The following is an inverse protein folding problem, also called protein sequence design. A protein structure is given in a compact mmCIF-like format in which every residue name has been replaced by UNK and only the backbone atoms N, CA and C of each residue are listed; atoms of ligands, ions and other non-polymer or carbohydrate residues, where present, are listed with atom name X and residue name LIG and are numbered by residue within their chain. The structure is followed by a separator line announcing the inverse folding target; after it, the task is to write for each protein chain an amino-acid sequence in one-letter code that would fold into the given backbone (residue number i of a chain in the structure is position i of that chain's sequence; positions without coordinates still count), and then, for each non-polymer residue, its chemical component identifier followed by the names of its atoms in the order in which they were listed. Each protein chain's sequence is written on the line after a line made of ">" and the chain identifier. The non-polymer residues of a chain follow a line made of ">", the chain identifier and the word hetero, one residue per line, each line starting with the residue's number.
data_IF_385595405319
#
_entry.id   IF_385595405319
#
_cell.length_a   1.000
_cell.length_b   1.000
_cell.length_c   1.000
_cell.angle_alpha   90.00
_cell.angle_beta   90.00
_cell.angle_gamma   90.00
#
_symmetry.space_group_name_H-M   'P 1'
#
loop_
_entity.id
_entity.type
_entity.pdbx_description
1 polymer ?
#
# COMPACT_ATOMS: atom_id res chain seq x y z
N UNK A 1 46.72 0.41 -5.15
CA UNK A 1 47.11 -0.64 -4.47
C UNK A 1 47.78 -0.29 -3.31
N UNK A 2 46.77 -0.42 -2.52
CA UNK A 2 47.22 -0.72 -1.46
C UNK A 2 46.15 -0.50 0.01
N UNK A 3 45.37 -1.56 0.33
CA UNK A 3 44.94 -1.92 1.57
C UNK A 3 45.63 -2.60 2.56
N UNK A 4 45.48 -1.90 3.49
CA UNK A 4 46.33 -2.20 4.88
C UNK A 4 44.95 -2.15 5.93
N UNK A 5 44.57 -3.44 6.50
CA UNK A 5 43.60 -3.24 7.35
C UNK A 5 44.15 -3.50 8.66
N UNK A 6 43.61 -3.29 9.56
CA UNK A 6 43.35 -3.33 11.25
C UNK A 6 44.18 -2.28 12.11
N UNK A 7 43.31 -1.26 12.55
CA UNK A 7 43.06 -1.80 14.02
C UNK A 7 41.90 -1.65 14.74
N UNK A 8 40.98 -2.07 14.62
CA UNK A 8 39.84 -2.49 15.53
C UNK A 8 39.92 -1.45 16.68
N UNK A 9 39.56 -0.15 16.66
CA UNK A 9 39.26 0.70 18.27
C UNK A 9 38.20 -0.01 18.65
N UNK A 10 37.51 -0.89 19.39
CA UNK A 10 36.70 -1.17 20.63
C UNK A 10 36.78 -0.34 21.78
N UNK A 11 36.22 0.89 20.95
CA UNK A 11 35.59 1.93 21.86
C UNK A 11 33.89 1.55 22.57
N UNK A 12 34.16 1.11 23.79
CA UNK A 12 32.70 0.08 24.55
C UNK A 12 32.62 1.81 24.99
N UNK A 13 31.63 2.43 24.80
CA UNK A 13 30.93 3.52 25.64
C UNK A 13 29.54 2.75 25.44
N UNK A 14 29.18 2.00 26.96
CA UNK A 14 28.61 1.55 27.36
C UNK A 14 28.22 2.27 28.66
N UNK A 15 27.40 3.08 28.50
CA UNK A 15 26.85 4.26 29.36
C UNK A 15 26.37 3.64 30.61
N UNK A 16 27.38 3.28 31.82
CA UNK A 16 27.44 2.16 33.20
C UNK A 16 26.77 3.52 33.85
N UNK A 17 25.96 3.83 34.15
CA UNK A 17 26.02 4.46 35.57
C UNK A 17 26.74 3.58 36.72
N UNK A 18 27.39 4.28 37.31
CA UNK A 18 27.79 3.73 38.43
C UNK A 18 27.17 3.60 39.64
N UNK A 19 26.43 2.58 39.72
CA UNK A 19 25.66 2.51 40.92
C UNK A 19 26.65 1.85 42.08
N UNK A 20 26.85 3.29 42.98
CA UNK A 20 27.39 3.30 44.20
C UNK A 20 26.64 2.74 45.37
N UNK A 21 26.80 1.36 45.83
CA UNK A 21 27.02 0.74 47.23
C UNK A 21 26.78 1.69 47.97
N UNK A 22 25.98 2.11 48.49
CA UNK A 22 26.17 2.25 50.33
C UNK A 22 25.37 1.33 50.77
N UNK A 23 26.70 0.60 51.69
CA UNK A 23 26.03 -0.10 52.62
C UNK A 23 25.05 1.16 53.35
N UNK A 24 24.47 0.38 54.56
CA UNK A 24 23.92 0.96 55.65
C UNK A 24 23.09 2.42 55.65
N UNK A 25 21.70 1.99 56.07
CA UNK A 25 20.60 2.93 57.15
C UNK A 25 19.54 3.22 56.51
N UNK A 26 18.41 2.68 56.63
CA UNK A 26 16.80 3.23 56.36
C UNK A 26 16.63 3.04 55.48
N UNK A 27 16.27 1.66 54.66
CA UNK A 27 15.17 1.84 53.76
C UNK A 27 13.67 1.89 54.73
N UNK A 28 13.01 3.00 53.89
CA UNK A 28 11.71 3.81 54.48
C UNK A 28 10.92 2.96 53.77
N UNK A 29 9.68 2.35 54.79
CA UNK A 29 8.82 1.28 54.39
C UNK A 29 8.11 2.24 53.45
N UNK A 30 7.84 2.22 52.69
CA UNK A 30 6.98 2.33 51.40
C UNK A 30 5.77 1.16 52.02
N UNK A 31 4.95 2.16 52.18
CA UNK A 31 3.44 1.18 52.60
C UNK A 31 2.79 0.07 51.54
N UNK A 32 3.04 -1.10 52.21
CA UNK A 32 2.91 -2.06 51.34
C UNK A 32 1.63 -2.20 51.31
N UNK A 33 0.72 -1.97 50.10
CA UNK A 33 -0.48 -1.97 49.95
C UNK A 33 -0.89 -2.82 50.10
N UNK A 34 -1.95 -2.83 50.96
CA UNK A 34 -2.62 -3.88 52.09
C UNK A 34 -3.57 -4.64 50.65
N UNK A 35 -3.68 -5.25 49.83
CA UNK A 35 -4.80 -6.37 49.24
C UNK A 35 -5.45 -6.51 50.34
N UNK A 36 -6.33 -6.02 50.29
CA UNK A 36 -8.09 -6.84 51.28
C UNK A 36 -8.44 -7.95 50.54
N UNK A 37 -7.84 -9.13 51.05
CA UNK A 37 -8.33 -10.23 50.79
C UNK A 37 -9.42 -10.62 51.13
N UNK A 38 -10.65 -10.49 50.68
CA UNK A 38 -12.02 -10.54 50.89
C UNK A 38 -12.39 -12.31 51.10
N UNK A 39 -13.03 -13.20 51.26
CA UNK A 39 -13.12 -14.44 52.01
C UNK A 39 -13.96 -14.83 50.84
N UNK A 40 -14.11 -14.70 49.64
CA UNK A 40 -15.03 -15.40 48.71
C UNK A 40 -13.76 -15.11 47.26
N UNK A 41 -14.32 -16.53 47.05
CA UNK A 41 -13.21 -17.10 45.60
C UNK A 41 -12.71 -15.99 44.62
N UNK A 42 -12.07 -16.38 44.26
CA UNK A 42 -11.19 -15.49 42.68
C UNK A 42 -12.21 -15.61 41.85
N UNK A 43 -12.92 -14.02 41.96
CA UNK A 43 -13.79 -13.50 41.14
C UNK A 43 -12.81 -13.31 39.17
N UNK A 44 -13.01 -14.16 38.77
CA UNK A 44 -12.52 -13.96 37.09
C UNK A 44 -13.53 -12.98 36.87
N UNK A 45 -12.36 -11.65 36.38
CA UNK A 45 -13.71 -10.56 36.07
C UNK A 45 -14.19 -11.02 35.02
N UNK A 46 -15.09 -11.76 34.75
CA UNK A 46 -16.35 -12.09 33.21
C UNK A 46 -16.15 -10.38 33.24
N UNK A 47 -15.42 -10.02 31.55
CA UNK A 47 -15.59 -8.88 31.26
C UNK A 47 -17.02 -8.20 31.06
N UNK A 48 -17.05 -7.20 31.99
CA UNK A 48 -19.41 -6.86 32.00
C UNK A 48 -19.34 -6.35 30.93
N UNK A 49 -20.46 -6.83 30.57
CA UNK A 49 -21.24 -6.95 29.19
C UNK A 49 -21.25 -5.72 28.50
N UNK A 50 -21.52 -4.97 28.95
CA UNK A 50 -20.73 -3.07 28.84
C UNK A 50 -19.17 -2.98 28.24
N UNK A 51 -18.01 -3.76 28.89
CA UNK A 51 -16.80 -3.59 28.14
C UNK A 51 -16.94 -4.73 26.62
N UNK A 52 -17.60 -5.66 26.36
CA UNK A 52 -17.93 -7.03 25.24
C UNK A 52 -18.59 -5.68 24.21
N UNK A 53 -19.83 -4.78 24.63
CA UNK A 53 -20.51 -3.96 23.62
C UNK A 53 -19.55 -2.68 23.15
N UNK A 54 -18.72 -2.33 24.30
CA UNK A 54 -17.65 -1.37 23.88
C UNK A 54 -16.48 -1.59 22.71
N UNK A 55 -16.16 -3.14 23.09
CA UNK A 55 -14.96 -3.38 22.35
C UNK A 55 -15.47 -4.22 20.86
N UNK A 56 -16.81 -4.21 20.95
CA UNK A 56 -17.58 -5.10 19.42
C UNK A 56 -18.04 -3.58 18.70
N UNK A 57 -18.51 -2.29 19.59
CA UNK A 57 -18.47 -0.84 18.96
C UNK A 57 -17.17 -0.49 18.51
N UNK A 58 -16.14 -0.53 19.22
CA UNK A 58 -14.31 -0.52 18.74
C UNK A 58 -13.99 -1.49 17.20
N UNK A 59 -14.80 -2.29 17.36
CA UNK A 59 -13.91 -3.21 16.54
C UNK A 59 -14.76 -3.02 15.03
N UNK A 60 -16.06 -2.42 15.40
CA UNK A 60 -16.55 -2.13 14.12
C UNK A 60 -16.07 -0.57 13.48
N UNK A 61 -16.31 -0.01 14.54
CA UNK A 61 -15.58 1.64 14.13
C UNK A 61 -14.23 1.03 13.20
N UNK A 62 -13.07 0.42 13.73
CA UNK A 62 -12.05 0.13 12.86
C UNK A 62 -12.41 -0.64 11.73
N UNK A 63 -13.29 -1.86 11.73
CA UNK A 63 -13.54 -1.87 9.85
C UNK A 63 -14.17 -0.65 9.26
N UNK A 64 -15.10 -0.02 9.40
CA UNK A 64 -15.34 0.63 8.78
C UNK A 64 -14.54 2.17 8.38
N UNK A 65 -13.48 2.16 8.96
CA UNK A 65 -12.60 3.26 8.85
C UNK A 65 -11.25 2.34 7.88
N UNK A 66 -10.90 1.23 7.75
CA UNK A 66 -10.67 -0.01 6.89
C UNK A 66 -11.11 0.07 6.15
N UNK A 67 -12.52 0.03 5.70
CA UNK A 67 -13.43 0.16 4.21
C UNK A 67 -13.47 1.22 3.54
N UNK A 68 -13.31 2.76 3.99
CA UNK A 68 -12.81 3.48 3.81
C UNK A 68 -11.43 3.81 3.08
N UNK A 69 -10.65 3.16 3.87
CA UNK A 69 -9.27 3.41 3.69
C UNK A 69 -8.82 2.95 2.20
N UNK A 70 -9.11 1.49 2.52
CA UNK A 70 -9.37 0.59 1.02
C UNK A 70 -9.82 0.57 0.02
N UNK A 71 -11.07 1.68 -0.09
CA UNK A 71 -11.69 2.37 -1.13
C UNK A 71 -11.23 3.46 -1.79
N UNK A 72 -10.10 4.19 -1.05
CA UNK A 72 -9.20 5.19 -1.50
C UNK A 72 -7.74 4.78 -1.93
N UNK A 73 -7.55 3.52 -1.58
CA UNK A 73 -6.34 2.96 -1.98
C UNK A 73 -6.75 2.45 -3.28
N UNK A 74 -7.87 1.89 -3.49
CA UNK A 74 -7.88 1.14 -5.05
C UNK A 74 -8.20 2.04 -5.86
N UNK A 75 -8.44 3.57 -5.34
CA UNK A 75 -8.53 4.71 -6.79
C UNK A 75 -7.19 5.37 -6.93
N UNK A 76 -6.36 5.43 -5.98
CA UNK A 76 -4.93 5.47 -6.17
C UNK A 76 -4.28 4.64 -7.11
N UNK A 77 -4.62 3.40 -6.97
CA UNK A 77 -3.65 2.55 -7.52
C UNK A 77 -3.96 2.45 -8.97
N UNK A 78 -5.74 2.77 -9.60
CA UNK A 78 -6.40 2.73 -10.41
C UNK A 78 -6.44 3.69 -11.41
N UNK A 79 -5.78 5.69 -10.62
CA UNK A 79 -5.19 6.64 -11.25
C UNK A 79 -3.52 6.37 -10.98
N UNK A 80 -3.03 5.41 -10.63
CA UNK A 80 -1.67 4.88 -10.94
C UNK A 80 -1.21 4.13 -12.78
N UNK A 81 -2.52 2.94 -12.27
CA UNK A 81 -2.56 2.44 -13.54
C UNK A 81 -3.05 3.23 -14.90
N UNK A 82 -4.24 4.53 -14.94
CA UNK A 82 -4.48 5.00 -15.39
C UNK A 82 -3.47 6.25 -16.39
N UNK A 83 -2.54 6.51 -15.48
CA UNK A 83 -1.11 7.34 -15.09
C UNK A 83 -1.79 8.84 -15.31
N UNK A 84 -2.83 8.71 -14.22
CA UNK A 84 -3.49 10.75 -13.96
C UNK A 84 -2.56 10.77 -12.60
N UNK A 85 -2.42 12.58 -12.69
CA UNK A 85 -1.66 12.96 -11.99
C UNK A 85 -2.42 12.86 -10.79
N UNK A 86 -1.37 12.46 -9.80
CA UNK A 86 -1.72 11.78 -8.38
C UNK A 86 -1.48 13.25 -7.22
N UNK A 87 -2.55 14.11 -6.72
CA UNK A 87 -2.12 15.22 -5.65
C UNK A 87 -1.41 14.85 -4.72
N UNK A 88 -0.77 15.53 -4.24
CA UNK A 88 0.41 15.30 -2.93
C UNK A 88 0.28 14.27 -1.88
N UNK A 89 -1.56 14.61 -1.45
CA UNK A 89 -1.20 14.00 -0.29
C UNK A 89 -1.96 12.37 -1.38
N UNK A 90 -2.55 12.03 -1.93
CA UNK A 90 -2.55 10.34 -2.76
C UNK A 90 -0.83 10.12 -2.83
N UNK A 91 0.31 10.99 -3.23
CA UNK A 91 2.01 10.49 -3.31
C UNK A 91 2.05 10.13 -1.77
N UNK A 92 1.90 10.51 -0.54
CA UNK A 92 2.26 10.52 0.28
C UNK A 92 1.28 9.28 0.84
N UNK A 93 0.01 8.54 0.93
CA UNK A 93 -0.55 7.44 0.44
C UNK A 93 0.53 6.49 -0.08
N UNK A 94 0.78 6.17 -0.86
CA UNK A 94 1.34 5.92 -2.07
C UNK A 94 2.36 4.85 -1.38
N UNK A 95 3.22 5.36 -0.19
CA UNK A 95 4.07 4.70 0.60
C UNK A 95 3.30 3.82 1.96
N UNK A 96 2.45 3.72 2.24
CA UNK A 96 1.34 2.94 2.86
C UNK A 96 0.68 2.21 2.26
N UNK A 97 0.54 1.97 1.22
CA UNK A 97 -0.07 1.06 0.58
C UNK A 97 0.67 -0.26 0.37
N UNK A 98 -0.05 -1.65 -0.08
CA UNK A 98 0.39 -2.28 -0.03
C UNK A 98 1.82 -2.64 -1.29
N UNK A 99 3.00 -3.11 -1.35
CA UNK A 99 3.79 -2.78 -2.37
C UNK A 99 3.31 -4.17 -4.06
N UNK A 100 2.63 -5.25 -3.65
CA UNK A 100 2.06 -6.04 -4.21
C UNK A 100 1.18 -5.36 -5.18
N UNK A 101 0.13 -4.71 -4.50
CA UNK A 101 -0.97 -4.39 -5.15
C UNK A 101 -0.36 -2.60 -6.22
N UNK A 102 0.48 -2.04 -5.35
CA UNK A 102 1.30 -1.16 -6.20
C UNK A 102 2.00 -1.73 -7.70
N UNK A 103 2.93 -2.91 -7.34
CA UNK A 103 3.49 -3.28 -8.47
C UNK A 103 2.76 -3.94 -9.90
N UNK A 104 1.93 -4.27 -9.69
CA UNK A 104 0.32 -4.37 -10.24
C UNK A 104 -0.03 -3.57 -11.25
N UNK A 105 -0.43 -2.31 -10.34
CA UNK A 105 -0.86 -1.27 -10.52
C UNK A 105 0.45 -0.56 -11.68
N UNK A 106 1.44 -0.48 -11.68
CA UNK A 106 2.51 0.04 -12.37
C UNK A 106 2.64 -1.04 -13.27
N UNK A 107 2.83 -2.31 -13.16
CA UNK A 107 2.83 -2.99 -14.44
C UNK A 107 1.16 -2.90 -15.47
N UNK A 108 0.49 -2.94 -14.94
CA UNK A 108 -0.43 -1.75 -16.10
C UNK A 108 -0.54 -0.91 -16.64
N UNK A 109 0.05 -0.03 -15.84
CA UNK A 109 0.50 1.68 -16.51
C UNK A 109 1.49 1.45 -17.73
N UNK A 110 2.63 0.35 -17.75
CA UNK A 110 3.72 0.32 -18.41
C UNK A 110 2.79 -0.47 -19.45
N UNK A 111 1.91 -1.31 -19.43
CA UNK A 111 1.46 -2.13 -19.97
C UNK A 111 0.49 -0.78 -21.29
N UNK A 112 -0.03 -0.07 -20.47
CA UNK A 112 -0.96 1.13 -21.46
C UNK A 112 -0.44 2.09 -22.04
N UNK A 113 1.11 2.58 -21.32
CA UNK A 113 2.01 3.05 -22.16
C UNK A 113 2.84 2.46 -23.37
N UNK A 114 2.75 0.77 -23.54
CA UNK A 114 3.10 0.50 -24.99
C UNK A 114 2.07 0.58 -25.98
N UNK A 115 0.72 -0.11 -24.88
CA UNK A 115 -0.55 0.62 -26.38
C UNK A 115 -1.03 1.78 -26.62
N UNK A 116 -0.53 2.54 -25.80
CA UNK A 116 -0.55 3.93 -26.36
C UNK A 116 0.59 4.30 -27.27
N UNK A 117 1.48 4.21 -27.27
CA UNK A 117 2.56 3.66 -28.08
C UNK A 117 2.28 3.33 -29.63
N UNK A 118 1.85 2.02 -29.24
CA UNK A 118 1.39 1.14 -30.48
C UNK A 118 0.30 2.43 -31.77
N UNK A 119 -0.74 2.55 -30.64
CA UNK A 119 -1.74 3.14 -31.24
C UNK A 119 -1.18 4.54 -32.11
N UNK A 120 -0.49 5.70 -31.19
CA UNK A 120 0.54 6.35 -31.74
C UNK A 120 1.21 6.35 -33.20
N UNK A 121 1.59 4.99 -33.52
CA UNK A 121 2.59 4.73 -34.74
C UNK A 121 1.30 4.18 -36.00
N UNK A 122 0.07 3.56 -35.09
CA UNK A 122 -0.52 2.92 -36.46
C UNK A 122 -1.31 3.76 -37.49
N UNK A 123 -0.99 3.57 -38.68
CA UNK A 123 -1.11 4.60 -39.96
C UNK A 123 -2.63 4.02 -40.26
N UNK A 124 -3.28 3.17 -40.15
CA UNK A 124 -4.44 2.80 -40.65
C UNK A 124 -5.32 3.03 -39.15
N UNK A 125 -7.00 2.93 -39.93
CA UNK A 125 -7.62 2.29 -38.44
C UNK A 125 -7.62 1.60 -38.28
N UNK A 126 -7.91 0.56 -39.51
CA UNK A 126 -7.79 -0.74 -39.51
C UNK A 126 -6.55 -1.95 -37.86
N UNK A 127 -5.35 -0.93 -38.23
CA UNK A 127 -4.37 -1.38 -37.57
C UNK A 127 -4.55 -1.14 -35.78
N UNK A 128 -5.05 0.42 -35.68
CA UNK A 128 -5.69 0.67 -34.53
C UNK A 128 -6.42 0.07 -33.84
N UNK A 129 -7.35 -0.54 -34.13
CA UNK A 129 -8.37 -1.55 -34.26
C UNK A 129 -7.86 -2.84 -33.66
N UNK A 130 -6.96 -3.20 -34.70
CA UNK A 130 -6.19 -4.93 -34.21
C UNK A 130 -5.37 -4.83 -32.59
N UNK A 131 -5.24 -3.75 -32.72
CA UNK A 131 -4.40 -3.16 -31.27
C UNK A 131 -5.32 -2.98 -29.93
N UNK A 132 -6.34 -2.14 -30.31
CA UNK A 132 -7.50 -2.13 -29.36
C UNK A 132 -7.87 -3.64 -29.15
N UNK A 133 -8.06 -4.38 -30.19
CA UNK A 133 -8.83 -5.53 -29.73
C UNK A 133 -7.78 -6.66 -29.30
N UNK A 134 -6.64 -6.68 -29.09
CA UNK A 134 -5.41 -7.31 -29.08
C UNK A 134 -5.34 -7.08 -27.44
N UNK A 135 -5.51 -5.50 -27.16
CA UNK A 135 -5.32 -4.63 -26.01
C UNK A 135 -6.72 -5.68 -24.65
N UNK A 136 -7.83 -5.64 -25.98
CA UNK A 136 -9.03 -6.33 -25.09
C UNK A 136 -9.14 -7.95 -24.55
N UNK A 137 -8.00 -8.42 -25.27
CA UNK A 137 -8.18 -9.96 -25.27
C UNK A 137 -7.37 -9.81 -24.23
N UNK A 138 -6.32 -9.36 -24.21
CA UNK A 138 -5.55 -9.59 -23.12
C UNK A 138 -5.72 -9.71 -21.33
N UNK A 139 -7.24 -8.31 -21.41
CA UNK A 139 -8.02 -8.08 -20.33
C UNK A 139 -8.48 -9.34 -19.74
N UNK A 140 -9.26 -9.43 -20.87
CA UNK A 140 -10.15 -11.38 -21.04
C UNK A 140 -9.37 -12.06 -20.25
N UNK A 141 -8.40 -12.60 -20.90
CA UNK A 141 -7.17 -13.42 -20.15
C UNK A 141 -6.60 -12.91 -18.78
N UNK A 142 -6.66 -12.46 -18.89
CA UNK A 142 -6.24 -11.81 -17.11
C UNK A 142 -7.91 -12.29 -16.32
N UNK A 143 -8.70 -11.74 -16.27
CA UNK A 143 -10.06 -11.58 -15.76
C UNK A 143 -10.28 -13.50 -15.51
N UNK A 144 -9.64 -14.47 -16.70
CA UNK A 144 -10.45 -16.25 -16.96
C UNK A 144 -9.27 -16.53 -15.86
N UNK A 145 -8.14 -15.86 -15.68
CA UNK A 145 -6.78 -16.72 -15.24
C UNK A 145 -7.46 -16.52 -13.61
N UNK A 146 -7.71 -15.14 -13.43
CA UNK A 146 -8.48 -15.43 -12.14
C UNK A 146 -9.34 -16.16 -11.87
N UNK A 147 -9.57 -17.45 -11.59
CA UNK A 147 -10.42 -18.14 -11.04
C UNK A 147 -10.88 -18.05 -9.92
N UNK A 148 -10.09 -17.73 -8.89
CA UNK A 148 -10.85 -17.55 -7.19
C UNK A 148 -12.11 -16.34 -6.93
N UNK A 149 -12.59 -16.21 -6.01
CA UNK A 149 -14.04 -15.35 -5.95
C UNK A 149 -13.45 -13.72 -5.45
N UNK A 150 -12.46 -13.77 -5.99
CA UNK A 150 -11.57 -12.03 -5.78
C UNK A 150 -11.11 -11.49 -6.82
N UNK A 151 -11.73 -10.76 -7.77
CA UNK A 151 -11.14 -10.11 -9.13
C UNK A 151 -9.71 -9.92 -8.60
N UNK A 152 -9.11 -10.52 -9.67
CA UNK A 152 -7.51 -10.28 -9.45
C UNK A 152 -7.40 -8.56 -10.03
N UNK A 153 -6.84 -7.68 -8.63
CA UNK A 153 -6.16 -6.77 -8.86
C UNK A 153 -5.97 -6.15 -10.48
N UNK A 154 -4.78 -7.02 -10.72
CA UNK A 154 -4.31 -6.79 -12.02
C UNK A 154 -5.73 -6.80 -12.62
N UNK A 155 -6.20 -7.43 -13.58
CA UNK A 155 -7.12 -7.69 -14.62
C UNK A 155 -8.14 -6.15 -13.97
N UNK A 156 -8.57 -5.56 -13.35
CA UNK A 156 -8.90 -4.64 -12.85
C UNK A 156 -8.31 -3.66 -13.08
N UNK A 157 -7.20 -2.86 -13.00
CA UNK A 157 -6.23 -2.35 -13.43
C UNK A 157 -5.89 -1.88 -14.82
N UNK A 158 -5.47 -3.28 -15.52
CA UNK A 158 -5.64 -3.21 -16.87
C UNK A 158 -6.59 -2.68 -17.19
N UNK A 159 -8.10 -3.69 -17.23
CA UNK A 159 -9.46 -3.06 -17.54
C UNK A 159 -9.15 -1.60 -17.99
N UNK A 160 -9.38 -0.94 -16.61
CA UNK A 160 -9.04 0.08 -16.57
C UNK A 160 -7.93 1.21 -17.71
N UNK A 161 -6.74 0.98 -17.80
CA UNK A 161 -5.89 1.61 -18.15
C UNK A 161 -6.31 1.13 -19.57
N UNK A 162 -6.01 0.41 -19.97
CA UNK A 162 -6.88 0.09 -21.95
C UNK A 162 -8.18 1.04 -22.28
N UNK A 163 -9.13 1.14 -21.02
CA UNK A 163 -10.18 1.54 -21.65
C UNK A 163 -9.52 3.24 -21.51
N UNK A 164 -8.53 3.98 -20.85
CA UNK A 164 -8.33 5.27 -20.74
C UNK A 164 -7.47 5.31 -21.93
N UNK A 165 -6.69 4.10 -22.72
CA UNK A 165 -5.86 4.67 -23.52
C UNK A 165 -7.08 4.75 -25.19
N UNK A 166 -7.80 3.74 -25.08
CA UNK A 166 -9.19 3.94 -26.42
C UNK A 166 -9.36 5.51 -26.15
N UNK A 167 -9.79 6.08 -25.12
CA UNK A 167 -10.63 7.14 -24.87
C UNK A 167 -9.62 8.40 -25.13
N UNK A 168 -8.57 7.93 -25.31
CA UNK A 168 -7.28 9.03 -25.65
C UNK A 168 -7.04 9.21 -26.85
N UNK A 169 -7.30 7.78 -27.42
CA UNK A 169 -6.84 7.65 -28.96
C UNK A 169 -8.30 8.50 -29.53
N UNK A 170 -9.68 8.11 -29.58
CA UNK A 170 -10.70 8.88 -30.09
C UNK A 170 -10.84 9.96 -29.92
N UNK A 171 -9.90 10.68 -28.56
CA UNK A 171 -9.78 12.33 -28.59
C UNK A 171 -8.91 13.09 -29.19
N UNK A 172 -7.98 11.77 -30.03
CA UNK A 172 -6.78 11.80 -31.01
C UNK A 172 -5.49 12.80 -29.68
N UNK A 173 -5.45 12.64 -28.91
CA UNK A 173 -4.73 13.18 -27.76
C UNK A 173 -3.38 12.40 -28.01
N UNK A 174 -3.57 11.29 -28.65
CA UNK A 174 -1.90 10.15 -28.96
C UNK A 174 -1.19 11.22 -29.72
N UNK A 175 -1.69 11.33 -30.94
CA UNK A 175 -1.14 11.76 -32.34
C UNK A 175 -0.85 13.20 -31.77
N UNK A 176 -1.20 13.55 -31.31
CA UNK A 176 -0.49 15.64 -30.51
C UNK A 176 0.11 15.31 -30.26
N UNK A 177 0.07 14.59 -28.90
CA UNK A 177 1.25 13.92 -28.09
C UNK A 177 3.03 13.54 -28.99
N UNK A 178 2.33 12.45 -29.76
CA UNK A 178 3.30 12.10 -30.69
C UNK A 178 4.50 12.97 -31.27
N UNK A 179 3.52 14.19 -31.78
CA UNK A 179 4.07 15.18 -32.95
C UNK A 179 4.45 16.07 -31.44
N UNK A 180 4.20 16.21 -30.71
CA UNK A 180 5.31 17.16 -29.59
C UNK A 180 6.60 16.84 -29.49
N UNK A 181 6.56 15.39 -28.60
CA UNK A 181 8.04 14.59 -28.65
C UNK A 181 8.50 14.69 -29.57
N UNK A 182 8.37 14.87 -30.59
CA UNK A 182 9.35 15.13 -31.72
C UNK A 182 9.71 16.35 -32.61
N UNK A 183 9.05 17.51 -31.83
CA UNK A 183 9.42 18.84 -31.93
C UNK A 183 11.07 19.00 -30.87
N UNK A 184 10.68 18.54 -29.97
CA UNK A 184 11.87 19.05 -29.10
C UNK A 184 13.17 17.86 -28.94
#
# INVERSE_FOLDING_TARGET
>A
MNIQANKFLFGSRTGIFSIARKQDGFFAKTASFKRKETPEGIVTEGKTEDVKKMEELLRLAKESMNSLNSTDQTTILRKVACGEELTEKEKNLLRDIDPKSLSKAQAAARRRREIESRLARAKTKAEAKAILMSAKQEVHMAISAGKSSEIDEYADYLSAAVKKAEERYYRNELKKKAELDIKV
#
